data_IF_301971826854
#
_entry.id   IF_301971826854
#
_cell.length_a   1.000
_cell.length_b   1.000
_cell.length_c   1.000
_cell.angle_alpha   90.00
_cell.angle_beta   90.00
_cell.angle_gamma   90.00
#
_symmetry.space_group_name_H-M   'P 1'
#
loop_
_entity.id
_entity.type
_entity.pdbx_description
1 polymer ?
#
# COMPACT_ATOMS: atom_id res chain seq x y z
N UNK A 1 -14.71 23.59 0.09
CA UNK A 1 -13.19 22.55 -0.36
C UNK A 1 -12.89 23.20 -1.13
N UNK A 2 -11.34 23.98 -0.76
CA UNK A 2 -10.36 24.29 -1.25
C UNK A 2 -9.58 24.08 -2.88
N UNK A 3 -10.25 22.96 -3.36
CA UNK A 3 -9.89 22.74 -4.68
C UNK A 3 -11.26 22.86 -5.66
N UNK A 4 -11.06 23.44 -6.52
CA UNK A 4 -11.92 23.70 -8.11
C UNK A 4 -11.46 22.73 -9.17
N UNK A 5 -11.93 21.42 -9.61
CA UNK A 5 -11.72 20.95 -10.27
C UNK A 5 -12.54 20.94 -11.58
N UNK A 6 -12.31 21.93 -12.73
CA UNK A 6 -12.92 21.51 -13.77
C UNK A 6 -12.61 20.98 -15.12
N UNK A 7 -12.98 19.89 -15.89
CA UNK A 7 -12.54 19.12 -16.94
C UNK A 7 -13.66 19.81 -18.19
N UNK A 8 -13.06 20.53 -19.40
CA UNK A 8 -13.30 20.96 -20.27
C UNK A 8 -13.30 20.83 -21.74
N UNK A 9 -11.81 19.05 -21.76
CA UNK A 9 -11.45 18.98 -22.62
C UNK A 9 -10.57 17.41 -22.43
N UNK A 10 -10.12 16.57 -23.94
CA UNK A 10 -9.40 15.67 -23.43
C UNK A 10 -10.41 14.44 -22.48
N UNK A 11 -9.74 13.38 -22.57
CA UNK A 11 -10.07 12.36 -21.76
C UNK A 11 -9.49 12.03 -20.94
N UNK A 12 -10.62 11.27 -19.42
CA UNK A 12 -9.84 11.50 -18.10
C UNK A 12 -10.95 10.63 -17.59
N UNK A 13 -10.92 9.28 -17.00
CA UNK A 13 -11.92 8.37 -16.24
C UNK A 13 -12.28 9.18 -15.25
N UNK A 14 -13.38 8.83 -14.67
CA UNK A 14 -13.91 9.57 -13.20
C UNK A 14 -13.12 9.72 -12.05
N UNK A 15 -12.65 7.99 -11.75
CA UNK A 15 -12.01 7.70 -10.61
C UNK A 15 -10.36 8.36 -10.86
N UNK A 16 -9.61 8.96 -11.99
CA UNK A 16 -8.72 9.47 -12.46
C UNK A 16 -8.74 10.79 -11.91
N UNK A 17 -10.34 11.64 -12.35
CA UNK A 17 -10.31 12.87 -12.04
C UNK A 17 -10.32 13.23 -10.40
N UNK A 18 -11.31 12.05 -9.93
CA UNK A 18 -11.25 12.04 -8.25
C UNK A 18 -10.18 11.87 -7.50
N UNK A 19 -8.99 11.32 -8.35
CA UNK A 19 -7.57 10.81 -7.49
C UNK A 19 -7.07 12.55 -7.73
N UNK A 20 -6.90 12.91 -8.77
CA UNK A 20 -6.11 14.29 -9.33
C UNK A 20 -6.15 15.12 -8.21
N UNK A 21 -8.13 15.32 -8.08
CA UNK A 21 -8.61 16.70 -6.93
C UNK A 21 -8.07 16.16 -5.14
N UNK A 22 -8.35 15.01 -4.98
CA UNK A 22 -7.75 14.50 -3.93
C UNK A 22 -6.08 14.95 -3.63
N UNK A 23 -5.27 14.25 -5.24
CA UNK A 23 -3.84 15.19 -4.45
C UNK A 23 -3.34 16.53 -4.75
N UNK A 24 -4.41 17.14 -5.48
CA UNK A 24 -4.20 18.25 -5.29
C UNK A 24 -4.45 19.25 -3.62
N UNK A 25 -5.63 18.16 -2.67
CA UNK A 25 -6.27 18.90 -1.75
C UNK A 25 -5.24 18.68 -0.74
N UNK A 26 -4.25 17.25 -0.63
CA UNK A 26 -2.97 16.71 0.00
C UNK A 26 -1.57 17.73 -0.13
N UNK A 27 -1.62 18.11 -1.83
CA UNK A 27 -0.74 19.18 -1.34
C UNK A 27 -0.61 20.77 -1.26
N UNK A 28 -2.09 21.18 -1.23
CA UNK A 28 -2.24 22.35 -0.57
C UNK A 28 -1.77 22.15 0.87
N UNK A 29 -1.67 20.87 1.63
CA UNK A 29 -1.76 20.50 2.91
C UNK A 29 -0.38 20.31 3.17
N UNK A 30 0.61 19.68 2.51
CA UNK A 30 2.14 19.67 2.48
C UNK A 30 3.05 21.15 2.34
N UNK A 31 2.19 21.89 1.25
CA UNK A 31 2.67 22.89 1.24
C UNK A 31 2.71 24.11 2.12
N UNK A 32 2.03 24.20 3.04
CA UNK A 32 1.22 24.52 4.11
C UNK A 32 0.09 25.78 3.84
N UNK A 33 -0.55 25.34 2.98
CA UNK A 33 -1.98 25.95 2.29
C UNK A 33 -2.96 25.27 2.24
N UNK A 34 -3.34 24.99 3.47
CA UNK A 34 -5.11 24.17 3.86
C UNK A 34 -6.05 25.18 3.49
N UNK A 35 -5.98 26.21 3.46
CA UNK A 35 -7.14 27.27 3.54
C UNK A 35 -7.01 27.79 2.12
N UNK A 36 -6.29 27.56 1.51
CA UNK A 36 -5.69 28.53 -0.15
C UNK A 36 -6.88 27.64 -1.13
N UNK A 37 -7.38 28.18 -1.73
CA UNK A 37 -8.20 28.05 -3.15
C UNK A 37 -7.29 27.78 -4.43
N UNK A 38 -7.41 26.24 -4.52
CA UNK A 38 -6.66 26.26 -6.21
C UNK A 38 -7.62 25.60 -7.12
N UNK A 39 -7.70 26.44 -8.34
CA UNK A 39 -8.44 26.52 -9.68
C UNK A 39 -7.88 25.26 -10.52
N UNK A 40 -8.09 23.92 -10.37
CA UNK A 40 -7.50 22.87 -11.40
C UNK A 40 -8.65 23.33 -12.77
N UNK A 41 -7.90 23.13 -14.01
CA UNK A 41 -9.12 23.12 -15.44
C UNK A 41 -7.90 22.33 -16.38
N UNK A 42 -8.61 20.98 -16.99
CA UNK A 42 -8.36 19.95 -17.31
C UNK A 42 -8.66 20.39 -18.90
N UNK A 43 -8.18 20.35 -20.17
CA UNK A 43 -8.18 20.93 -21.22
C UNK A 43 -7.59 19.92 -22.62
N UNK A 44 -7.93 19.89 -23.46
CA UNK A 44 -7.42 19.66 -24.82
C UNK A 44 -6.10 20.03 -25.46
N UNK A 45 -5.45 19.51 -26.20
CA UNK A 45 -4.74 20.19 -27.09
C UNK A 45 -5.29 21.65 -27.80
N UNK A 46 -5.96 21.40 -27.72
CA UNK A 46 -6.76 23.00 -28.82
C UNK A 46 -6.69 23.94 -27.85
N UNK A 47 -7.56 23.99 -26.96
CA UNK A 47 -8.25 24.40 -25.73
C UNK A 47 -6.21 25.12 -25.20
N UNK A 48 -5.68 23.94 -24.78
CA UNK A 48 -4.54 24.76 -24.08
C UNK A 48 -3.80 25.60 -25.25
N UNK A 49 -3.52 25.32 -26.56
CA UNK A 49 -3.00 26.05 -27.91
C UNK A 49 -3.80 27.64 -27.81
N UNK A 50 -4.96 27.89 -27.64
CA UNK A 50 -5.91 29.01 -27.27
C UNK A 50 -5.69 29.54 -25.98
N UNK A 51 -5.17 29.01 -24.76
CA UNK A 51 -4.64 29.42 -23.59
C UNK A 51 -3.16 29.93 -23.85
N UNK A 52 -2.43 29.24 -24.36
CA UNK A 52 -0.57 29.61 -24.63
C UNK A 52 -0.54 30.44 -25.24
N UNK A 53 -1.37 30.96 -26.30
CA UNK A 53 -1.32 31.80 -27.40
C UNK A 53 -2.08 33.30 -26.57
N UNK A 54 -2.88 33.08 -25.81
CA UNK A 54 -3.84 34.53 -25.18
C UNK A 54 -2.62 34.60 -24.36
N UNK A 55 -1.74 33.81 -23.21
CA UNK A 55 -1.21 34.48 -22.01
C UNK A 55 0.11 34.34 -22.73
N UNK A 56 1.15 33.35 -23.33
CA UNK A 56 2.40 33.22 -23.55
C UNK A 56 2.89 34.11 -24.99
N UNK A 57 2.00 34.33 -26.30
CA UNK A 57 1.87 34.42 -27.71
C UNK A 57 2.27 33.37 -28.52
N UNK A 58 1.99 32.21 -27.67
CA UNK A 58 2.97 31.01 -28.20
C UNK A 58 1.94 30.44 -29.05
N UNK A 59 1.68 30.15 -30.60
CA UNK A 59 0.93 29.08 -31.07
C UNK A 59 1.19 27.74 -30.93
N UNK A 60 1.08 27.18 -30.22
CA UNK A 60 1.26 26.18 -29.93
C UNK A 60 0.84 25.46 -28.73
N UNK A 61 0.52 23.82 -28.65
CA UNK A 61 0.00 23.72 -27.16
C UNK A 61 1.72 23.17 -26.18
N UNK A 62 1.30 23.25 -24.52
CA UNK A 62 2.03 23.48 -23.79
C UNK A 62 1.73 22.09 -22.72
N UNK A 63 2.21 21.61 -21.97
CA UNK A 63 1.90 20.89 -20.86
C UNK A 63 0.79 21.21 -19.76
N UNK A 64 1.62 22.36 -19.16
CA UNK A 64 0.92 23.21 -18.12
C UNK A 64 1.12 24.93 -18.01
N UNK A 65 0.19 25.22 -17.51
CA UNK A 65 0.08 26.69 -17.55
C UNK A 65 -0.34 26.77 -15.98
N UNK A 66 0.41 27.94 -15.46
CA UNK A 66 -0.07 28.34 -13.97
C UNK A 66 -0.07 30.48 -14.13
N UNK A 67 -1.11 30.21 -13.22
CA UNK A 67 -1.23 31.50 -13.33
C UNK A 67 -1.54 32.23 -11.77
N UNK A 68 -0.72 32.81 -11.12
CA UNK A 68 -0.78 32.87 -10.08
C UNK A 68 -1.25 34.67 -9.40
N UNK A 69 -2.53 34.26 -8.60
CA UNK A 69 -3.44 35.32 -8.03
C UNK A 69 -2.45 35.99 -7.11
N UNK A 70 -1.11 36.53 -7.20
CA UNK A 70 -0.90 37.71 -6.24
C UNK A 70 -0.27 39.15 -7.32
N UNK A 71 -1.34 40.39 -7.12
CA UNK A 71 -1.10 41.84 -7.17
C UNK A 71 -2.11 42.43 -7.32
N UNK A 72 -3.06 41.97 -6.63
CA UNK A 72 -4.45 43.26 -5.71
C UNK A 72 -3.86 43.58 -5.06
N UNK A 73 -3.56 45.49 -4.40
CA UNK A 73 -3.51 45.86 -3.36
C UNK A 73 -4.37 45.27 -2.28
N UNK A 74 -3.93 45.16 -0.98
CA UNK A 74 -4.47 44.83 0.17
C UNK A 74 -5.45 45.89 0.14
N UNK A 75 -7.03 45.19 0.15
CA UNK A 75 -7.88 45.98 0.88
C UNK A 75 -8.33 45.89 2.41
N UNK A 76 -8.33 46.29 3.23
CA UNK A 76 -8.53 46.41 4.16
C UNK A 76 -9.62 45.51 5.06
N UNK A 77 -9.64 44.90 5.21
CA UNK A 77 -11.06 44.01 5.38
C UNK A 77 -11.30 42.99 4.04
N UNK A 78 -10.47 42.72 3.37
CA UNK A 78 -10.59 41.47 2.41
C UNK A 78 -10.55 40.10 2.65
N UNK A 79 -11.40 38.93 1.66
CA UNK A 79 -11.27 38.27 1.77
C UNK A 79 -10.67 37.35 1.01
N UNK A 80 -9.01 38.05 0.51
CA UNK A 80 -8.09 38.28 -0.51
C UNK A 80 -6.95 37.28 0.06
N UNK A 81 -6.65 36.55 1.31
CA UNK A 81 -5.66 35.87 1.59
C UNK A 81 -5.86 34.32 1.12
N UNK A 82 -7.07 33.69 0.42
CA UNK A 82 -7.22 32.67 0.33
C UNK A 82 -7.43 31.79 -0.93
N UNK A 83 -6.95 32.73 -2.24
CA UNK A 83 -6.78 32.40 -3.41
C UNK A 83 -5.39 32.26 -3.66
N UNK A 84 -4.93 30.85 -4.17
CA UNK A 84 -3.68 30.62 -5.18
C UNK A 84 -3.69 31.28 -6.32
N UNK A 85 -4.68 30.62 -7.30
CA UNK A 85 -4.47 30.77 -8.50
C UNK A 85 -5.09 29.75 -8.96
N UNK A 86 -4.79 29.78 -10.47
CA UNK A 86 -5.51 28.69 -11.57
C UNK A 86 -3.71 27.78 -12.15
N UNK A 87 -4.04 26.35 -12.38
CA UNK A 87 -3.49 25.55 -12.88
C UNK A 87 -4.09 24.77 -13.91
N UNK A 88 -3.54 24.94 -15.43
CA UNK A 88 -4.46 24.94 -16.59
C UNK A 88 -3.16 23.55 -17.31
N UNK A 89 -3.72 22.11 -17.32
CA UNK A 89 -3.18 20.68 -17.51
C UNK A 89 -3.80 20.52 -19.02
N UNK A 90 -2.70 20.16 -20.14
CA UNK A 90 -3.22 19.59 -21.18
C UNK A 90 -3.55 17.89 -20.75
N UNK A 91 -4.26 17.37 -21.18
CA UNK A 91 -4.22 16.15 -20.59
C UNK A 91 -3.89 15.06 -22.44
N UNK A 92 -4.01 15.94 -23.42
CA UNK A 92 -3.55 15.16 -24.79
C UNK A 92 -1.82 15.22 -24.76
N UNK A 93 -1.21 16.32 -24.08
CA UNK A 93 -0.26 16.25 -24.42
C UNK A 93 0.83 15.49 -22.93
N UNK A 94 0.31 15.65 -21.77
CA UNK A 94 0.57 14.84 -20.24
C UNK A 94 0.67 13.44 -21.40
N UNK A 95 -0.49 12.96 -21.57
CA UNK A 95 -0.58 11.72 -22.23
C UNK A 95 0.25 10.92 -23.15
N UNK A 96 0.97 12.10 -24.08
CA UNK A 96 2.14 11.48 -24.88
C UNK A 96 3.56 12.08 -24.23
N UNK A 97 3.16 12.80 -23.39
CA UNK A 97 4.86 12.72 -22.32
C UNK A 97 4.55 11.49 -21.71
N UNK A 98 3.39 10.91 -20.50
CA UNK A 98 4.19 10.19 -19.93
C UNK A 98 4.57 8.76 -20.90
N UNK A 99 3.52 8.65 -22.45
CA UNK A 99 3.95 7.65 -23.48
C UNK A 99 5.95 7.61 -23.96
N UNK A 100 6.07 8.70 -23.84
CA UNK A 100 7.72 8.53 -24.05
C UNK A 100 8.40 9.15 -23.10
N UNK A 101 8.08 9.38 -21.54
CA UNK A 101 9.04 8.94 -20.24
C UNK A 101 8.62 7.35 -19.80
N UNK A 102 7.94 6.44 -20.58
CA UNK A 102 7.44 5.00 -19.92
C UNK A 102 7.24 5.50 -18.57
N UNK A 103 6.02 6.36 -18.26
CA UNK A 103 5.26 6.31 -16.72
C UNK A 103 4.03 6.48 -17.39
N UNK A 104 3.22 6.13 -16.32
CA UNK A 104 1.64 6.09 -16.00
C UNK A 104 1.17 7.89 -16.25
N UNK A 105 -0.09 7.68 -17.02
CA UNK A 105 -0.82 9.02 -17.18
C UNK A 105 -1.04 9.87 -15.72
N UNK A 106 -1.51 8.68 -14.84
CA UNK A 106 -1.85 9.64 -13.76
C UNK A 106 -0.81 9.95 -13.34
N UNK A 107 0.64 9.28 -12.99
CA UNK A 107 1.99 9.71 -12.23
C UNK A 107 2.54 11.30 -12.95
N UNK A 108 2.17 11.03 -14.60
CA UNK A 108 2.34 12.89 -15.30
C UNK A 108 1.62 13.79 -14.85
N UNK A 109 0.39 13.60 -14.29
CA UNK A 109 -0.80 14.46 -13.78
C UNK A 109 -0.23 14.91 -12.76
N UNK A 110 0.03 14.07 -12.08
CA UNK A 110 0.31 14.29 -10.53
C UNK A 110 1.73 15.19 -10.26
N UNK A 111 3.12 14.74 -11.09
CA UNK A 111 3.96 15.53 -11.65
C UNK A 111 3.46 17.33 -11.82
N UNK A 112 2.49 17.24 -13.04
CA UNK A 112 2.24 18.77 -13.69
C UNK A 112 1.35 19.14 -12.54
N UNK A 113 0.68 18.89 -11.89
CA UNK A 113 0.15 19.78 -10.52
C UNK A 113 1.00 20.09 -9.62
N UNK A 114 2.02 19.37 -9.42
CA UNK A 114 2.94 19.31 -8.22
C UNK A 114 3.63 20.81 -8.98
N UNK A 115 3.96 20.61 -10.49
CA UNK A 115 4.92 21.87 -11.07
C UNK A 115 4.38 22.88 -10.96
N UNK A 116 2.95 23.31 -11.63
CA UNK A 116 2.43 24.17 -11.66
C UNK A 116 2.00 24.61 -10.20
N UNK A 117 1.76 23.84 -9.16
CA UNK A 117 1.30 24.29 -7.80
C UNK A 117 2.87 25.26 -6.92
N UNK A 118 3.61 24.84 -7.32
CA UNK A 118 4.88 25.22 -6.91
C UNK A 118 5.31 26.42 -7.60
N UNK A 119 5.29 26.92 -9.18
CA UNK A 119 4.56 28.14 -9.44
C UNK A 119 3.74 29.18 -9.17
N UNK A 120 2.80 28.96 -8.73
CA UNK A 120 1.95 29.45 -7.78
C UNK A 120 2.44 30.07 -6.53
N UNK A 121 3.06 29.11 -5.89
CA UNK A 121 4.01 29.24 -4.69
C UNK A 121 4.99 30.19 -4.80
N UNK A 122 5.44 30.67 -6.42
CA UNK A 122 6.68 31.17 -6.74
C UNK A 122 7.59 30.82 -7.14
N UNK A 123 8.06 29.85 -7.12
CA UNK A 123 9.10 28.94 -7.02
C UNK A 123 9.42 29.20 -9.23
N UNK A 124 10.00 29.30 -9.49
CA UNK A 124 10.71 29.92 -11.21
C UNK A 124 11.92 28.75 -11.55
N UNK A 125 11.92 28.15 -12.59
CA UNK A 125 13.00 27.37 -13.48
C UNK A 125 13.32 27.89 -14.46
N UNK A 126 12.83 29.15 -14.90
CA UNK A 126 13.41 29.75 -16.31
C UNK A 126 14.50 30.73 -16.34
N UNK A 127 14.92 31.36 -14.75
CA UNK A 127 15.59 32.73 -14.71
C UNK A 127 17.14 32.24 -14.10
N UNK A 128 17.36 31.04 -13.49
CA UNK A 128 18.85 30.45 -13.53
C UNK A 128 18.71 29.04 -13.08
N UNK A 129 19.64 28.67 -13.68
CA UNK A 129 20.31 26.80 -12.81
C UNK A 129 19.86 26.83 -11.52
N UNK A 130 20.25 27.45 -10.20
CA UNK A 130 20.05 27.26 -8.96
C UNK A 130 18.29 27.17 -9.29
N UNK A 131 17.38 28.24 -9.67
CA UNK A 131 15.95 27.72 -9.27
C UNK A 131 16.12 26.72 -9.88
N UNK A 132 16.63 26.44 -10.89
CA UNK A 132 15.92 25.21 -12.09
C UNK A 132 16.13 23.86 -10.75
N UNK A 133 17.64 23.71 -10.52
CA UNK A 133 17.47 22.82 -9.25
C UNK A 133 16.51 23.03 -7.89
N UNK A 134 16.77 23.87 -7.45
CA UNK A 134 15.69 24.11 -6.06
C UNK A 134 14.24 24.03 -6.39
N UNK A 135 13.53 24.07 -8.01
CA UNK A 135 12.21 23.55 -8.44
C UNK A 135 12.41 22.23 -8.01
N UNK A 136 12.97 21.24 -8.50
CA UNK A 136 13.46 20.48 -9.52
C UNK A 136 13.11 19.54 -7.80
N UNK A 137 14.40 19.84 -6.79
CA UNK A 137 14.67 19.05 -5.48
C UNK A 137 13.00 19.13 -4.89
N UNK A 138 12.50 20.14 -5.17
CA UNK A 138 10.77 20.63 -4.00
C UNK A 138 9.77 20.09 -4.79
N UNK A 139 9.38 19.57 -6.18
CA UNK A 139 9.01 18.33 -6.98
C UNK A 139 9.27 17.22 -6.61
N UNK A 140 9.92 16.76 -6.65
CA UNK A 140 11.03 15.36 -6.16
C UNK A 140 10.09 15.06 -4.17
N UNK A 141 10.36 16.08 -3.61
CA UNK A 141 10.35 15.59 -2.12
C UNK A 141 8.75 16.45 -2.06
N UNK A 142 8.04 16.67 -2.69
CA UNK A 142 6.88 16.92 -3.00
C UNK A 142 5.59 15.38 -3.32
N UNK A 143 6.43 15.17 -4.42
CA UNK A 143 5.65 14.14 -4.95
C UNK A 143 6.14 12.53 -4.26
N UNK A 144 7.19 12.57 -3.54
CA UNK A 144 7.48 11.54 -2.29
C UNK A 144 6.40 11.18 -1.72
N UNK A 145 6.62 12.86 -1.01
CA UNK A 145 5.46 13.07 0.21
C UNK A 145 3.53 12.63 0.01
N UNK A 146 3.35 13.05 -1.26
CA UNK A 146 2.01 12.60 -1.88
C UNK A 146 1.90 11.49 -2.12
N UNK A 147 2.96 10.46 -2.52
CA UNK A 147 2.86 9.15 -2.32
C UNK A 147 3.09 8.40 -1.25
N UNK A 148 4.00 8.78 -0.25
CA UNK A 148 3.67 8.61 1.22
C UNK A 148 2.04 8.38 1.72
N UNK A 149 1.82 9.57 1.60
CA UNK A 149 0.27 10.31 1.82
C UNK A 149 -0.83 9.35 1.52
N UNK A 150 -1.21 9.13 0.30
CA UNK A 150 -1.37 7.79 -0.88
C UNK A 150 -1.56 6.90 -0.05
N UNK A 151 -0.39 6.32 0.13
CA UNK A 151 -0.04 4.94 0.70
C UNK A 151 -0.34 5.12 2.33
N UNK A 152 -0.62 5.82 2.95
CA UNK A 152 -0.97 6.04 4.35
C UNK A 152 -2.44 6.62 4.24
N UNK A 153 -3.04 6.85 3.69
CA UNK A 153 -4.47 6.91 3.30
C UNK A 153 -5.18 5.44 2.98
N UNK A 154 -4.23 4.39 2.24
CA UNK A 154 -4.80 3.19 1.81
C UNK A 154 -5.37 2.45 3.04
N UNK A 155 -6.61 2.06 3.20
CA UNK A 155 -7.01 1.00 4.14
C UNK A 155 -6.13 -0.19 4.54
N UNK A 156 -5.86 -0.13 5.84
CA UNK A 156 -5.54 -1.65 5.84
C UNK A 156 -6.38 -2.79 5.45
N UNK A 157 -5.78 -3.88 5.08
CA UNK A 157 -6.65 -4.71 4.45
C UNK A 157 -6.50 -6.24 5.19
N UNK A 158 -7.52 -6.95 5.54
CA UNK A 158 -7.54 -8.08 6.11
C UNK A 158 -7.68 -9.26 5.61
N UNK A 159 -6.40 -9.74 5.62
CA UNK A 159 -6.27 -11.24 4.97
C UNK A 159 -6.51 -12.75 6.54
N UNK A 160 -7.67 -13.25 5.84
CA UNK A 160 -7.32 -14.18 7.13
C UNK A 160 -6.81 -15.69 6.41
N UNK A 161 -6.28 -16.13 7.96
CA UNK A 161 -5.73 -17.69 8.23
C UNK A 161 -6.49 -18.42 8.22
N UNK A 162 -6.66 -19.72 7.62
CA UNK A 162 -7.65 -20.64 7.56
C UNK A 162 -7.30 -21.97 8.42
N UNK A 163 -5.71 -22.19 8.68
CA UNK A 163 -4.71 -22.94 8.53
C UNK A 163 -5.89 -24.17 9.98
N UNK A 164 -6.18 -23.26 11.32
CA UNK A 164 -6.81 -23.72 12.63
C UNK A 164 -8.04 -24.58 12.18
N UNK A 165 -8.75 -24.24 11.09
CA UNK A 165 -9.83 -24.65 10.77
C UNK A 165 -9.54 -26.14 10.03
N UNK A 166 -8.55 -26.56 9.11
CA UNK A 166 -8.12 -27.40 8.92
C UNK A 166 -7.37 -28.39 10.01
N UNK A 167 -6.90 -27.75 11.33
CA UNK A 167 -6.41 -28.48 12.68
C UNK A 167 -7.26 -28.94 13.06
N UNK A 168 -8.36 -28.16 13.56
CA UNK A 168 -9.87 -28.93 14.19
C UNK A 168 -10.11 -30.00 13.07
N UNK A 169 -10.22 -30.00 11.74
CA UNK A 169 -10.42 -31.10 10.89
C UNK A 169 -9.47 -32.32 11.46
N UNK A 170 -7.86 -32.11 11.11
CA UNK A 170 -7.06 -33.00 11.15
C UNK A 170 -7.31 -33.70 12.66
N UNK A 171 -7.92 -32.75 13.56
CA UNK A 171 -7.97 -33.12 15.15
C UNK A 171 -8.71 -35.16 15.38
N UNK A 172 -9.75 -34.58 14.35
CA UNK A 172 -11.13 -35.91 13.80
C UNK A 172 -10.80 -37.02 13.05
N UNK A 173 -9.87 -36.30 11.61
CA UNK A 173 -9.14 -37.02 10.49
C UNK A 173 -10.72 -37.07 10.02
N UNK A 174 -11.80 -36.61 9.84
CA UNK A 174 -12.86 -36.35 9.17
C UNK A 174 -12.90 -34.87 8.33
N UNK A 175 -14.47 -35.09 7.15
CA UNK A 175 -13.87 -34.06 6.51
C UNK A 175 -14.32 -32.09 7.21
N UNK A 176 -14.85 -32.27 8.41
CA UNK A 176 -15.36 -31.27 8.59
C UNK A 176 -14.82 -30.54 9.91
N UNK A 177 -14.49 -29.30 10.33
CA UNK A 177 -15.39 -28.51 9.17
C UNK A 177 -13.87 -27.91 7.76
N UNK A 178 -14.23 -27.81 7.07
CA UNK A 178 -13.64 -27.69 5.61
C UNK A 178 -13.18 -26.42 5.15
N UNK A 179 -11.80 -25.91 5.48
CA UNK A 179 -10.89 -24.99 5.12
C UNK A 179 -11.76 -23.91 4.01
N UNK A 180 -11.80 -24.81 2.85
CA UNK A 180 -12.94 -24.69 2.05
C UNK A 180 -13.90 -23.62 2.00
N UNK A 181 -14.55 -23.87 2.33
CA UNK A 181 -15.87 -23.59 2.91
C UNK A 181 -15.62 -22.24 3.62
N UNK A 182 -14.88 -22.18 5.11
CA UNK A 182 -14.54 -21.48 6.24
C UNK A 182 -14.16 -19.75 5.14
N UNK A 183 -13.13 -20.21 4.44
CA UNK A 183 -12.12 -18.96 3.32
C UNK A 183 -13.86 -18.99 2.47
N UNK A 184 -14.49 -19.51 1.99
CA UNK A 184 -16.03 -18.40 1.27
C UNK A 184 -16.60 -17.82 2.24
N UNK A 185 -17.02 -18.43 3.77
CA UNK A 185 -17.43 -17.62 4.48
C UNK A 185 -16.75 -16.12 5.11
N UNK A 186 -15.37 -15.88 4.99
CA UNK A 186 -14.47 -14.88 5.46
C UNK A 186 -14.26 -13.79 4.20
N UNK A 187 -14.54 -14.27 3.26
CA UNK A 187 -14.67 -12.85 1.63
C UNK A 187 -15.80 -13.17 2.04
N UNK A 188 -17.03 -13.22 2.39
CA UNK A 188 -18.29 -12.79 2.72
C UNK A 188 -18.40 -11.83 3.41
N UNK A 189 -17.65 -12.36 5.03
CA UNK A 189 -17.64 -10.76 5.89
C UNK A 189 -16.73 -10.01 5.50
N UNK A 190 -16.13 -10.14 4.26
CA UNK A 190 -15.29 -9.12 4.13
C UNK A 190 -13.89 -9.20 4.09
N UNK A 191 -13.35 -10.54 4.22
CA UNK A 191 -12.05 -10.13 4.37
C UNK A 191 -11.54 -10.17 2.74
N UNK A 192 -10.32 -9.84 2.40
CA UNK A 192 -9.78 -9.23 1.19
C UNK A 192 -8.40 -10.20 0.97
N UNK A 193 -8.27 -11.12 1.86
CA UNK A 193 -7.29 -12.63 1.28
C UNK A 193 -7.37 -13.55 2.40
N UNK A 194 -7.22 -14.44 1.63
CA UNK A 194 -7.19 -15.36 2.11
C UNK A 194 -5.88 -16.33 2.37
N UNK A 195 -5.26 -16.72 3.70
CA UNK A 195 -3.76 -17.12 3.74
C UNK A 195 -4.01 -18.90 4.09
N UNK A 196 -3.20 -19.71 3.41
CA UNK A 196 -3.09 -20.97 4.25
C UNK A 196 -1.50 -21.47 4.01
N UNK A 197 -1.54 -22.18 4.92
CA UNK A 197 0.37 -22.24 4.77
C UNK A 197 0.24 -24.05 4.76
N UNK A 198 0.59 -24.38 3.46
CA UNK A 198 0.99 -25.70 3.29
C UNK A 198 2.55 -26.02 3.58
N UNK A 199 2.59 -26.94 4.70
CA UNK A 199 3.17 -27.77 5.65
C UNK A 199 3.73 -28.81 4.74
N UNK A 200 5.12 -28.63 4.40
CA UNK A 200 6.11 -29.98 4.18
C UNK A 200 5.37 -30.99 4.63
N UNK A 201 5.07 -31.44 6.14
CA UNK A 201 4.62 -32.25 7.15
C UNK A 201 3.08 -32.40 6.75
N UNK A 202 2.20 -31.45 6.18
CA UNK A 202 0.99 -31.62 5.86
C UNK A 202 0.12 -31.71 7.11
N UNK A 203 0.27 -31.05 8.25
CA UNK A 203 -0.06 -31.45 9.65
C UNK A 203 -1.27 -30.58 9.78
N UNK A 204 -1.53 -29.83 8.81
CA UNK A 204 -3.02 -28.66 9.22
C UNK A 204 -3.77 -29.41 7.75
N UNK A 205 -3.43 -28.24 6.56
CA UNK A 205 -3.86 -28.06 5.01
C UNK A 205 -3.22 -29.10 4.66
N UNK A 206 -3.65 -29.42 3.53
CA UNK A 206 -3.69 -30.22 2.55
C UNK A 206 -3.22 -30.12 1.26
N UNK A 207 -2.84 -30.47 0.53
CA UNK A 207 -2.99 -30.41 -1.27
C UNK A 207 -4.18 -29.97 -1.88
N UNK A 208 -5.22 -31.07 -1.47
CA UNK A 208 -6.40 -31.31 -1.67
C UNK A 208 -7.34 -29.50 -1.72
N UNK A 209 -6.95 -28.93 0.06
CA UNK A 209 -7.54 -27.89 0.06
C UNK A 209 -7.03 -26.75 -0.51
N UNK A 210 -5.23 -26.47 -0.84
CA UNK A 210 -4.94 -25.32 -1.73
C UNK A 210 -5.42 -25.60 -3.20
N UNK A 211 -5.31 -26.86 -3.56
CA UNK A 211 -6.06 -26.42 -5.10
C UNK A 211 -7.59 -26.16 -5.13
N UNK A 212 -8.31 -26.45 -4.22
CA UNK A 212 -9.91 -26.04 -4.51
C UNK A 212 -9.66 -25.31 -4.05
N UNK A 213 -8.96 -23.90 -2.86
CA UNK A 213 -9.02 -22.51 -2.41
C UNK A 213 -8.73 -21.90 -3.74
N UNK A 214 -7.59 -22.49 -4.69
CA UNK A 214 -7.54 -21.68 -6.07
C UNK A 214 -7.98 -21.57 -7.24
N UNK A 215 -9.22 -22.47 -7.22
CA UNK A 215 -10.72 -22.52 -7.91
C UNK A 215 -11.49 -21.66 -7.61
N UNK A 216 -11.85 -21.65 -5.84
CA UNK A 216 -13.05 -21.07 -5.49
C UNK A 216 -12.55 -19.26 -4.76
N UNK A 217 -11.92 -18.70 -4.44
CA UNK A 217 -10.59 -17.72 -4.14
C UNK A 217 -11.22 -17.10 -4.78
N UNK A 218 -11.84 -15.63 -4.36
CA UNK A 218 -12.87 -14.55 -5.54
C UNK A 218 -11.77 -13.62 -5.39
N UNK A 219 -11.10 -13.35 -3.91
CA UNK A 219 -10.33 -12.37 -3.79
C UNK A 219 -8.85 -12.64 -3.56
N UNK A 220 -7.71 -12.43 -2.99
CA UNK A 220 -6.67 -12.85 -3.03
C UNK A 220 -5.94 -14.07 -2.63
N UNK A 221 -5.31 -15.06 -2.95
CA UNK A 221 -4.82 -16.24 -2.23
C UNK A 221 -3.38 -16.00 -2.20
N UNK A 222 -2.94 -15.94 -0.56
CA UNK A 222 -1.63 -15.71 -0.19
C UNK A 222 -1.21 -17.36 0.43
N UNK A 223 -0.46 -18.32 0.02
CA UNK A 223 0.12 -19.62 -0.04
C UNK A 223 1.52 -19.49 0.81
N UNK A 224 1.66 -19.35 2.02
CA UNK A 224 2.97 -19.41 3.18
C UNK A 224 3.08 -20.86 2.84
N UNK A 225 4.07 -20.99 2.85
CA UNK A 225 5.40 -22.07 2.60
C UNK A 225 6.63 -22.02 2.69
N UNK A 226 7.27 -23.24 3.39
CA UNK A 226 8.89 -22.88 3.32
C UNK A 226 9.54 -23.28 1.54
N UNK A 227 10.61 -22.93 2.07
CA UNK A 227 11.54 -22.44 0.57
C UNK A 227 12.29 -24.05 0.11
N UNK A 228 11.46 -24.93 0.47
CA UNK A 228 11.36 -26.77 0.13
C UNK A 228 11.14 -26.98 -1.41
N UNK A 229 12.15 -27.52 -2.31
CA UNK A 229 11.99 -27.71 -3.83
C UNK A 229 10.25 -28.53 -3.59
N UNK A 230 9.98 -29.21 -3.29
CA UNK A 230 8.73 -29.77 -3.77
C UNK A 230 7.46 -28.56 -3.33
N UNK A 231 7.45 -28.13 -2.20
CA UNK A 231 6.45 -27.12 -2.38
C UNK A 231 7.06 -25.35 -2.86
N UNK A 232 8.36 -25.46 -3.21
CA UNK A 232 8.69 -24.43 -4.55
C UNK A 232 7.44 -25.33 -6.16
N UNK A 233 7.80 -25.93 -6.44
CA UNK A 233 7.14 -26.53 -7.69
C UNK A 233 5.82 -27.03 -7.43
N UNK A 234 5.12 -27.20 -6.42
CA UNK A 234 3.66 -27.24 -6.31
C UNK A 234 2.93 -25.53 -6.76
N UNK A 235 4.06 -24.86 -5.53
CA UNK A 235 3.53 -23.54 -5.62
C UNK A 235 3.54 -22.65 -6.90
N UNK A 236 4.42 -23.13 -8.33
CA UNK A 236 4.73 -22.63 -9.30
C UNK A 236 3.56 -23.24 -10.15
N UNK A 237 3.04 -24.63 -10.30
CA UNK A 237 2.11 -25.05 -10.77
C UNK A 237 0.73 -24.33 -10.24
N UNK A 238 0.25 -24.45 -9.38
CA UNK A 238 -0.48 -23.29 -8.99
C UNK A 238 -0.85 -22.31 -9.08
N UNK A 239 -0.22 -21.16 -9.05
CA UNK A 239 -0.22 -20.16 -9.33
C UNK A 239 -0.87 -18.97 -8.25
N UNK A 240 -0.71 -18.73 -7.06
CA UNK A 240 -1.65 -18.69 -6.27
C UNK A 240 -0.84 -16.95 -6.29
N UNK A 241 -1.84 -15.86 -5.70
CA UNK A 241 -1.71 -14.05 -6.33
C UNK A 241 -0.57 -14.08 -5.42
N UNK A 242 -0.15 -14.81 -4.14
CA UNK A 242 0.96 -14.57 -3.79
C UNK A 242 1.29 -15.35 -3.12
N UNK A 243 2.82 -15.89 -2.29
CA UNK A 243 3.73 -17.07 -1.37
C UNK A 243 4.18 -15.91 -0.47
N UNK A 244 3.75 -16.41 0.63
CA UNK A 244 4.83 -15.91 2.05
C UNK A 244 6.10 -16.79 2.11
N UNK A 245 7.30 -16.76 2.23
CA UNK A 245 8.02 -17.92 3.00
C UNK A 245 8.40 -17.24 4.14
N UNK A 246 8.04 -18.74 5.08
CA UNK A 246 7.81 -18.56 6.46
C UNK A 246 9.43 -20.13 7.03
N UNK A 247 9.94 -19.66 8.10
CA UNK A 247 10.53 -20.89 8.18
C UNK A 247 9.97 -22.02 8.74
N UNK A 248 10.12 -23.32 8.66
CA UNK A 248 9.58 -24.44 9.18
C UNK A 248 10.46 -25.61 9.72
N UNK A 249 11.87 -25.30 9.76
CA UNK A 249 12.53 -26.03 10.41
C UNK A 249 12.30 -26.01 11.87
N UNK A 250 10.97 -26.56 12.82
CA UNK A 250 11.29 -27.61 14.04
C UNK A 250 10.10 -27.09 14.82
N UNK A 251 9.84 -28.02 15.78
CA UNK A 251 8.15 -28.53 16.40
C UNK A 251 7.62 -27.22 16.87
N UNK A 252 6.70 -26.42 16.19
CA UNK A 252 5.52 -25.64 16.52
C UNK A 252 5.21 -25.66 18.02
N UNK A 253 5.43 -25.44 19.27
CA UNK A 253 5.29 -24.92 20.23
C UNK A 253 5.89 -23.57 21.12
N UNK A 254 5.71 -22.33 20.38
CA UNK A 254 5.76 -21.48 21.62
C UNK A 254 7.22 -21.22 20.65
N UNK A 255 8.17 -20.36 20.14
CA UNK A 255 9.29 -19.24 19.99
C UNK A 255 9.95 -19.42 18.29
N UNK A 256 8.78 -19.52 17.53
CA UNK A 256 9.09 -19.35 15.85
C UNK A 256 9.82 -18.00 15.99
N UNK A 257 10.79 -17.39 15.68
CA UNK A 257 11.30 -16.32 15.30
C UNK A 257 11.06 -15.95 13.81
N UNK A 258 11.27 -14.78 12.80
CA UNK A 258 11.10 -14.84 11.37
C UNK A 258 11.89 -15.53 10.71
N UNK A 259 12.06 -15.31 9.77
CA UNK A 259 12.91 -16.24 8.43
C UNK A 259 14.33 -15.35 8.69
N UNK A 260 15.35 -16.08 8.85
CA UNK A 260 16.69 -15.60 8.90
C UNK A 260 17.53 -15.62 7.17
N UNK A 261 16.90 -14.11 7.00
CA UNK A 261 17.13 -13.68 5.46
C UNK A 261 18.60 -13.73 5.30
N UNK A 262 19.07 -12.94 6.34
CA UNK A 262 20.67 -12.44 5.96
C UNK A 262 21.26 -14.03 6.01
N UNK A 263 21.08 -14.94 6.52
CA UNK A 263 22.01 -16.08 6.53
C UNK A 263 21.84 -16.81 5.14
N UNK A 264 20.44 -16.79 4.46
CA UNK A 264 20.14 -17.81 3.56
C UNK A 264 20.18 -16.54 2.02
N UNK A 265 20.58 -15.69 1.90
CA UNK A 265 20.41 -14.60 0.75
C UNK A 265 20.41 -15.37 -0.34
N UNK A 266 21.56 -15.92 -1.05
CA UNK A 266 21.38 -17.48 -1.76
C UNK A 266 20.51 -17.90 -2.31
N UNK A 267 20.03 -18.81 -1.26
CA UNK A 267 18.90 -19.97 -1.55
C UNK A 267 17.44 -18.93 -1.68
N UNK A 268 17.08 -18.06 -1.10
CA UNK A 268 16.10 -17.35 -1.02
C UNK A 268 16.29 -16.34 -2.32
N UNK A 269 17.11 -15.59 -2.71
CA UNK A 269 16.83 -15.12 -4.14
C UNK A 269 16.86 -15.47 -5.15
N UNK A 270 17.13 -17.53 -4.91
CA UNK A 270 17.19 -17.95 -6.01
C UNK A 270 15.52 -18.44 -6.20
N UNK A 271 15.46 -18.36 -5.09
CA UNK A 271 13.14 -18.67 -4.77
C UNK A 271 12.54 -17.25 -5.38
N UNK A 272 13.17 -16.61 -5.31
CA UNK A 272 12.15 -15.33 -5.17
C UNK A 272 12.22 -14.78 -6.60
N UNK A 273 13.43 -15.16 -7.54
CA UNK A 273 13.72 -15.06 -8.79
C UNK A 273 13.12 -16.14 -9.89
N UNK A 274 12.70 -17.56 -8.93
CA UNK A 274 11.52 -18.24 -9.95
C UNK A 274 10.39 -17.80 -9.85
N UNK A 275 9.78 -17.49 -8.63
CA UNK A 275 8.18 -17.03 -8.64
C UNK A 275 8.10 -15.79 -9.41
N UNK A 276 9.24 -14.84 -9.39
CA UNK A 276 8.89 -13.45 -9.95
C UNK A 276 8.79 -13.81 -11.58
N UNK A 277 9.56 -14.99 -12.14
CA UNK A 277 9.71 -15.49 -13.05
C UNK A 277 8.31 -15.84 -14.13
N UNK A 278 7.20 -16.46 -12.59
CA UNK A 278 6.05 -16.63 -12.62
C UNK A 278 5.25 -16.05 -12.31
N UNK A 279 5.58 -14.89 -12.33
CA UNK A 279 4.65 -13.22 -11.67
C UNK A 279 3.81 -13.28 -10.61
N UNK A 280 4.56 -14.55 -9.89
CA UNK A 280 4.53 -14.64 -8.08
C UNK A 280 4.58 -13.67 -7.57
N UNK A 281 4.17 -12.34 -7.00
CA UNK A 281 5.06 -12.05 -5.66
C UNK A 281 5.69 -12.90 -4.61
N UNK A 282 6.52 -12.25 -3.96
CA UNK A 282 7.00 -12.91 -2.90
C UNK A 282 7.12 -11.99 -1.31
N UNK A 283 6.78 -12.36 -0.33
CA UNK A 283 6.88 -12.20 1.11
C UNK A 283 7.66 -13.03 1.80
N UNK A 284 8.61 -11.94 2.34
CA UNK A 284 9.12 -12.80 3.56
C UNK A 284 8.85 -12.42 4.53
N UNK A 285 8.26 -13.49 6.25
CA UNK A 285 8.44 -13.65 7.28
C UNK A 285 9.42 -13.29 8.16
N UNK A 286 9.71 -12.20 8.59
CA UNK A 286 11.00 -11.72 9.26
C UNK A 286 10.49 -10.81 10.42
N UNK A 287 11.76 -10.93 11.26
CA UNK A 287 11.48 -10.50 12.96
C UNK A 287 11.42 -8.98 12.47
N UNK A 288 10.96 -7.71 13.52
CA UNK A 288 11.21 -6.51 13.47
C UNK A 288 13.10 -6.22 13.52
N UNK A 289 14.12 -6.53 12.75
CA UNK A 289 15.50 -6.35 12.72
C UNK A 289 15.56 -5.65 11.30
N UNK A 290 16.45 -3.93 11.48
CA UNK A 290 16.54 -3.91 10.43
C UNK A 290 17.31 -4.21 9.20
N UNK A 291 18.23 -5.07 10.01
CA UNK A 291 19.11 -5.71 8.72
C UNK A 291 18.31 -6.74 7.95
N UNK A 292 17.43 -8.25 8.84
CA UNK A 292 16.85 -8.63 7.48
C UNK A 292 15.67 -8.06 6.87
N UNK A 293 15.49 -6.94 6.98
CA UNK A 293 14.71 -6.08 6.34
C UNK A 293 15.57 -5.42 5.08
N UNK A 294 16.62 -4.74 5.16
CA UNK A 294 17.93 -4.60 3.98
C UNK A 294 18.24 -6.01 3.70
N UNK A 295 18.15 -7.17 4.69
CA UNK A 295 18.47 -8.44 3.15
C UNK A 295 17.40 -8.77 2.42
N UNK A 296 15.92 -8.29 3.03
CA UNK A 296 14.83 -8.70 2.16
C UNK A 296 15.22 -8.21 0.14
N UNK A 297 14.96 -6.19 0.69
CA UNK A 297 15.34 -5.51 0.19
C UNK A 297 16.00 -5.77 -0.94
N UNK A 298 17.45 -6.40 -0.32
CA UNK A 298 18.79 -6.37 -1.27
C UNK A 298 18.25 -8.29 -2.36
N UNK A 299 17.55 -8.51 -1.75
CA UNK A 299 17.00 -10.12 -2.61
C UNK A 299 16.11 -9.93 -3.38
N UNK A 300 15.26 -8.44 -3.32
CA UNK A 300 14.24 -8.27 -4.82
C UNK A 300 13.30 -9.31 -4.07
N UNK A 301 12.93 -9.17 -2.70
CA UNK A 301 11.13 -9.36 -2.04
C UNK A 301 10.38 -8.34 -2.75
N UNK A 302 8.99 -8.39 -3.04
CA UNK A 302 8.17 -7.55 -3.13
C UNK A 302 7.56 -6.99 -1.94
N UNK A 303 7.55 -8.11 -0.93
CA UNK A 303 6.75 -7.55 0.59
C UNK A 303 7.98 -8.03 1.63
N UNK A 304 7.45 -7.77 2.57
CA UNK A 304 7.72 -8.37 4.06
C UNK A 304 6.74 -8.73 5.25
N UNK A 305 6.62 -9.71 5.97
CA UNK A 305 5.66 -9.56 6.65
C UNK A 305 6.03 -9.67 8.09
N UNK A 306 6.04 -8.71 8.68
CA UNK A 306 6.34 -8.30 10.08
C UNK A 306 5.89 -9.11 10.99
N UNK A 307 6.69 -10.43 11.62
CA UNK A 307 6.56 -10.51 12.67
C UNK A 307 5.93 -10.00 13.99
N UNK A 308 4.70 -9.85 14.20
CA UNK A 308 4.10 -9.29 15.71
C UNK A 308 3.78 -9.78 16.75
N UNK A 309 4.76 -11.25 16.81
CA UNK A 309 4.41 -12.41 18.35
C UNK A 309 4.93 -12.02 19.37
N UNK A 310 6.12 -11.09 19.82
CA UNK A 310 6.95 -10.79 20.50
C UNK A 310 6.12 -9.42 21.24
N UNK A 311 5.56 -8.91 20.45
CA UNK A 311 4.58 -7.29 20.72
C UNK A 311 3.21 -7.96 21.13
N UNK A 312 2.70 -9.31 21.20
CA UNK A 312 1.36 -9.58 21.29
C UNK A 312 1.23 -10.51 22.33
N UNK A 313 2.78 -11.48 22.41
CA UNK A 313 2.90 -12.21 23.75
C UNK A 313 3.48 -11.33 24.78
N UNK A 314 3.88 -10.48 25.11
CA UNK A 314 4.46 -9.46 25.65
C UNK A 314 3.93 -9.32 27.16
N UNK A 315 4.53 -9.39 28.36
CA UNK A 315 4.17 -9.68 29.29
C UNK A 315 3.88 -8.60 30.22
N UNK A 316 3.98 -7.37 29.77
CA UNK A 316 4.06 -6.04 30.44
C UNK A 316 3.38 -4.85 29.38
N UNK A 317 2.91 -3.84 29.94
CA UNK A 317 2.87 -2.98 28.97
C UNK A 317 3.77 -2.66 28.59
N UNK A 318 5.16 -2.19 29.44
CA UNK A 318 6.55 -1.61 29.05
C UNK A 318 6.88 -2.01 28.02
N UNK A 319 6.97 -3.69 28.05
CA UNK A 319 7.47 -4.25 27.45
C UNK A 319 7.04 -4.53 25.83
N UNK A 320 5.41 -4.17 25.80
CA UNK A 320 4.88 -4.48 24.66
C UNK A 320 5.31 -2.83 23.90
N UNK A 321 5.14 -2.36 24.47
CA UNK A 321 5.66 -0.45 23.79
C UNK A 321 6.75 -0.40 23.14
N UNK A 322 7.71 -0.78 23.91
CA UNK A 322 9.07 -1.17 23.33
C UNK A 322 8.87 -1.70 22.12
N UNK A 323 8.01 -3.45 22.00
CA UNK A 323 8.01 -4.07 21.09
C UNK A 323 7.44 -3.73 19.87
N UNK A 324 6.34 -3.12 20.39
CA UNK A 324 5.28 -2.41 19.30
C UNK A 324 6.37 -0.89 18.36
N UNK A 325 6.78 -0.27 19.14
CA UNK A 325 7.67 0.38 18.62
C UNK A 325 9.15 0.32 17.61
N UNK A 326 9.80 -1.24 17.67
CA UNK A 326 10.92 -2.05 17.24
C UNK A 326 9.66 -2.30 15.54
N UNK A 327 8.47 -2.74 15.88
CA UNK A 327 7.30 -2.99 14.54
C UNK A 327 7.27 -1.89 13.87
N UNK A 328 6.85 -0.38 14.53
CA UNK A 328 6.81 0.49 13.52
C UNK A 328 7.94 0.85 12.62
N UNK A 329 8.97 1.41 14.10
CA UNK A 329 10.11 1.28 12.95
C UNK A 329 10.75 0.31 11.58
N UNK A 330 10.41 -0.95 11.40
CA UNK A 330 10.98 -2.29 11.29
C UNK A 330 9.52 -1.40 9.51
N UNK A 331 8.60 -1.54 10.32
CA UNK A 331 7.21 -1.11 8.71
C UNK A 331 8.26 0.48 8.29
N UNK A 332 8.32 1.36 8.66
CA UNK A 332 8.72 2.80 8.20
C UNK A 332 10.36 2.23 7.47
N UNK A 333 11.55 1.49 7.95
CA UNK A 333 12.66 0.86 7.43
C UNK A 333 11.93 0.19 6.19
N UNK A 334 11.00 -0.94 5.82
CA UNK A 334 10.72 -1.45 5.10
C UNK A 334 10.18 -0.70 4.08
N UNK A 335 9.24 0.11 4.13
CA UNK A 335 8.75 1.11 3.29
C UNK A 335 9.74 1.83 2.70
N UNK A 336 10.83 2.19 3.36
CA UNK A 336 11.88 3.00 2.85
C UNK A 336 12.67 2.54 1.56
N UNK A 337 12.83 1.49 1.95
CA UNK A 337 13.46 0.49 1.51
C UNK A 337 12.63 -0.11 0.15
N UNK A 338 11.52 0.57 -0.14
CA UNK A 338 10.65 0.28 -1.18
C UNK A 338 10.22 -1.05 -1.13
N UNK A 339 9.84 -1.41 -0.16
CA UNK A 339 9.54 -3.09 0.27
C UNK A 339 7.58 -2.48 0.59
N UNK A 340 6.84 -3.29 0.12
CA UNK A 340 5.40 -3.45 0.54
C UNK A 340 4.97 -4.59 2.02
N UNK A 341 4.42 -3.80 3.09
CA UNK A 341 4.33 -4.34 4.56
C UNK A 341 3.10 -5.03 4.66
N UNK A 342 3.63 -6.48 5.27
CA UNK A 342 2.26 -6.91 5.96
C UNK A 342 2.76 -6.97 7.14
N UNK A 343 1.41 -7.52 8.13
CA UNK A 343 2.14 -8.30 9.47
C UNK A 343 0.68 -9.41 9.91
N UNK A 344 0.39 -9.59 11.28
CA UNK A 344 -0.17 -10.66 11.64
C UNK A 344 -0.17 -11.39 12.20
N UNK A 345 0.81 -12.07 12.38
CA UNK A 345 1.27 -12.89 13.55
C UNK A 345 0.79 -12.98 14.55
N UNK A 346 -0.04 -13.16 16.06
CA UNK A 346 -0.55 -13.34 17.29
C UNK A 346 -1.30 -12.31 17.08
N UNK A 347 -1.59 -11.16 15.99
CA UNK A 347 -2.40 -9.97 16.60
C UNK A 347 -3.99 -10.79 17.08
N UNK A 348 -4.71 -9.70 18.08
CA UNK A 348 -5.65 -10.25 18.11
C UNK A 348 -6.80 -9.02 18.64
N UNK A 349 -7.72 -8.78 18.95
CA UNK A 349 -9.26 -8.30 19.26
C UNK A 349 -8.39 -7.48 19.84
N UNK A 350 -7.45 -7.07 20.64
CA UNK A 350 -7.12 -5.48 21.42
C UNK A 350 -6.05 -5.09 20.98
N UNK A 351 -4.89 -5.88 20.19
CA UNK A 351 -3.74 -5.59 19.96
C UNK A 351 -3.64 -5.14 18.46
N UNK A 352 -4.81 -5.73 17.75
CA UNK A 352 -4.73 -5.32 16.18
C UNK A 352 -4.77 -3.92 15.64
N UNK A 353 -5.48 -3.28 16.44
CA UNK A 353 -6.19 -1.42 15.99
C UNK A 353 -4.77 -1.00 16.28
N UNK A 354 -3.62 -1.25 16.88
CA UNK A 354 -2.37 -0.24 16.83
C UNK A 354 -1.71 -0.70 15.78
N UNK A 355 -1.20 -1.93 15.26
CA UNK A 355 -0.57 -2.36 14.21
C UNK A 355 -1.31 -1.29 12.75
N UNK A 356 -2.61 -1.43 12.93
CA UNK A 356 -3.37 -1.21 11.73
C UNK A 356 -3.41 0.54 11.33
N UNK A 357 -3.04 0.89 12.65
CA UNK A 357 -3.13 2.13 13.04
C UNK A 357 -1.99 3.12 11.84
N UNK A 358 -0.58 2.15 11.91
CA UNK A 358 0.36 2.23 11.15
C UNK A 358 0.96 3.03 9.75
N UNK A 359 0.00 2.98 9.07
CA UNK A 359 -0.83 3.16 7.74
C UNK A 359 0.89 2.97 7.05
N UNK A 360 1.82 1.92 7.36
CA UNK A 360 2.69 2.02 6.57
C UNK A 360 2.47 0.02 5.99
N UNK A 361 1.11 -0.12 6.85
CA UNK A 361 0.66 -1.71 6.49
C UNK A 361 -0.56 -1.46 5.88
N UNK A 362 0.34 -3.03 4.81
CA UNK A 362 -1.04 -2.62 3.64
C UNK A 362 -1.71 -3.91 3.85
N UNK A 363 -1.35 -4.95 4.48
CA UNK A 363 -2.67 -6.12 5.19
C UNK A 363 -2.36 -6.64 6.45
N UNK A 364 -2.80 -6.95 7.18
CA UNK A 364 -2.94 -8.36 8.27
C UNK A 364 -3.42 -9.41 8.02
N UNK A 365 -2.61 -10.12 8.03
CA UNK A 365 -2.68 -11.68 8.06
C UNK A 365 -2.91 -12.38 9.75
N UNK A 366 -4.07 -12.86 9.67
CA UNK A 366 -4.73 -12.81 11.14
C UNK A 366 -5.39 -14.32 11.03
N UNK A 367 -4.70 -15.14 11.78
CA UNK A 367 -5.39 -16.56 11.97
C UNK A 367 -6.27 -16.99 13.23
N UNK A 368 -4.96 -18.01 14.02
CA UNK A 368 -5.71 -17.86 15.40
C UNK A 368 -6.72 -17.15 16.57
N UNK A 369 -6.51 -16.07 16.33
CA UNK A 369 -7.81 -15.31 17.18
C UNK A 369 -8.61 -15.36 16.32
N UNK A 370 -8.63 -15.60 15.29
CA UNK A 370 -10.33 -15.29 14.78
C UNK A 370 -11.03 -16.70 14.59
N UNK A 371 -9.96 -17.35 14.68
CA UNK A 371 -10.69 -19.05 14.73
C UNK A 371 -11.16 -19.21 15.89
N UNK A 372 -10.58 -19.18 16.86
CA UNK A 372 -10.73 -18.66 18.52
C UNK A 372 -12.03 -17.86 18.39
N UNK A 373 -12.05 -16.78 18.36
CA UNK A 373 -13.26 -16.18 18.70
C UNK A 373 -14.58 -16.84 17.82
N UNK A 374 -14.22 -17.40 16.88
CA UNK A 374 -15.05 -18.07 15.63
C UNK A 374 -16.00 -19.29 16.30
N UNK A 375 -15.28 -19.75 17.43
CA UNK A 375 -16.11 -20.94 18.21
C UNK A 375 -17.09 -20.35 19.41
N UNK A 376 -17.34 -19.21 19.37
CA UNK A 376 -17.78 -18.42 20.47
C UNK A 376 -19.20 -17.81 19.50
N UNK A 377 -19.05 -17.21 18.42
CA UNK A 377 -19.90 -16.07 17.91
C UNK A 377 -20.44 -16.73 16.48
N UNK A 378 -19.51 -17.81 15.74
CA UNK A 378 -19.87 -17.78 14.41
C UNK A 378 -18.38 -17.19 13.53
N UNK A 379 -18.08 -18.03 12.35
CA UNK A 379 -17.21 -17.29 11.81
C UNK A 379 -17.30 -15.79 11.10
N UNK A 380 -18.72 -15.99 10.45
CA UNK A 380 -19.06 -14.64 9.81
C UNK A 380 -18.69 -13.27 10.57
N UNK A 381 -19.31 -13.38 11.93
CA UNK A 381 -19.51 -12.11 13.07
C UNK A 381 -17.81 -12.10 13.55
N UNK A 382 -16.76 -13.48 13.85
CA UNK A 382 -15.96 -12.94 14.39
C UNK A 382 -14.59 -12.56 13.07
N UNK A 383 -14.92 -12.49 11.85
CA UNK A 383 -14.67 -11.82 10.86
C UNK A 383 -14.80 -9.74 10.26
N UNK A 384 -16.15 -10.14 10.89
CA UNK A 384 -16.40 -8.59 10.88
C UNK A 384 -16.28 -7.91 11.72
N UNK A 385 -15.88 -8.21 12.71
CA UNK A 385 -15.80 -7.82 14.12
C UNK A 385 -14.00 -7.15 13.82
N UNK A 386 -13.02 -8.31 13.61
CA UNK A 386 -11.66 -7.72 13.40
C UNK A 386 -11.64 -6.85 12.17
N UNK A 387 -12.28 -6.88 10.94
CA UNK A 387 -12.45 -5.96 10.10
C UNK A 387 -12.58 -4.58 10.54
N UNK A 388 -13.90 -4.03 11.68
CA UNK A 388 -14.20 -3.32 12.10
C UNK A 388 -12.91 -2.44 12.38
N UNK A 389 -12.60 -3.48 13.57
CA UNK A 389 -11.39 -2.85 14.47
C UNK A 389 -10.38 -2.19 13.07
N UNK A 390 -10.07 -3.04 12.67
CA UNK A 390 -8.90 -2.64 11.19
C UNK A 390 -9.65 -1.55 10.72
N UNK A 391 -10.58 -1.29 10.51
CA UNK A 391 -11.15 -0.06 9.62
C UNK A 391 -11.64 1.14 10.74
N UNK A 392 -11.51 1.14 11.92
CA UNK A 392 -11.78 1.83 13.06
C UNK A 392 -10.59 2.37 13.60
N UNK A 393 -9.07 1.86 13.48
CA UNK A 393 -7.96 2.19 13.32
C UNK A 393 -7.70 3.16 12.32
N UNK A 394 -7.68 4.41 12.23
CA UNK A 394 -7.08 5.65 12.17
C UNK A 394 -5.74 5.96 12.09
N UNK A 395 -4.89 6.32 11.11
CA UNK A 395 -3.64 6.53 11.54
C UNK A 395 -3.63 8.08 13.04
N UNK A 396 -3.17 7.77 13.69
CA UNK A 396 -3.46 9.18 14.42
C UNK A 396 -2.92 10.25 14.13
N UNK A 397 -3.66 11.36 13.54
CA UNK A 397 -2.98 12.63 12.84
C UNK A 397 -2.00 12.94 14.07
N UNK A 398 -0.80 12.86 13.92
CA UNK A 398 0.27 13.70 14.54
C UNK A 398 0.29 14.83 14.33
#
# INVERSE_FOLDING_TARGET
>A
MPVLLKHQGGDIGSNELARLKKQAAILLHLTGQPRSELSLLLVDDRQMQEFNHLFRQRNRPTNVLAFAQREAPEIPGGLGDEMLGDVVISLDTARREARAAGVSPGHRLAWLLTHGLLHLLGYDHEQSSAEAERMAEAEEALLHKLQEHERKSKMTQLAVNVDHVATLRQARGINEPDPVLAAGICELAGAEGIVVHLREDRRHIQDRDVLLLRQTVKSKLNLEMAAAAEIIDFALRLKPDMVTLVPEKRRELTTEGGLNVKGQQKKLAKVIKEMNQAQIPVSLFVDPDPGQIAAAAAIGASFVEIHTGRYCDAPSEEEREREFALVAQAAEEALAAGLRVNAGHGLNYLTTARVAALGTIEELSIGHAIMARAILVGLEKAVAEMRAIIKQASPAFT
#
